data_IF_185327000403
#
_entry.id   IF_185327000403
#
_cell.length_a   1.000
_cell.length_b   1.000
_cell.length_c   1.000
_cell.angle_alpha   90.00
_cell.angle_beta   90.00
_cell.angle_gamma   90.00
#
_symmetry.space_group_name_H-M   'P 1'
#
loop_
_entity.id
_entity.type
_entity.pdbx_description
1 polymer ?
#
# COMPACT_ATOMS: atom_id res chain seq x y z
N UNK A 1 -62.42 -43.34 -12.95
CA UNK A 1 -61.32 -43.89 -12.06
C UNK A 1 -60.37 -43.02 -11.52
N UNK A 2 -60.93 -42.75 -10.49
CA UNK A 2 -60.31 -41.23 -9.57
C UNK A 2 -59.42 -41.94 -8.48
N UNK A 3 -57.85 -41.59 -8.34
CA UNK A 3 -57.33 -42.02 -7.24
C UNK A 3 -57.07 -41.20 -6.91
N UNK A 4 -57.18 -41.88 -4.83
CA UNK A 4 -57.15 -41.37 -3.24
C UNK A 4 -55.88 -40.23 -3.62
N UNK A 5 -55.65 -39.44 -2.22
CA UNK A 5 -54.90 -39.20 -1.35
C UNK A 5 -54.94 -39.78 -0.44
N UNK A 6 -53.67 -39.90 0.14
CA UNK A 6 -53.10 -40.22 1.73
C UNK A 6 -52.97 -39.79 2.14
N UNK A 7 -53.68 -39.44 3.52
CA UNK A 7 -52.96 -38.75 4.81
C UNK A 7 -51.95 -39.24 5.31
N UNK A 8 -51.21 -39.42 6.10
CA UNK A 8 -50.06 -39.92 7.05
C UNK A 8 -50.15 -38.86 8.28
N UNK A 9 -51.04 -38.93 8.85
CA UNK A 9 -50.49 -38.49 10.58
C UNK A 9 -49.34 -39.33 11.27
N UNK A 10 -48.74 -38.67 12.08
CA UNK A 10 -47.78 -38.61 12.58
C UNK A 10 -48.42 -38.87 14.38
N UNK A 11 -47.89 -39.93 14.88
CA UNK A 11 -48.29 -40.10 16.24
C UNK A 11 -47.35 -39.14 17.01
N UNK A 12 -47.95 -38.50 17.91
CA UNK A 12 -47.22 -37.88 19.39
C UNK A 12 -46.63 -39.44 20.21
N UNK A 13 -45.52 -39.41 20.95
CA UNK A 13 -45.42 -40.18 21.95
C UNK A 13 -44.42 -39.21 22.52
N UNK A 14 -45.52 -38.44 23.82
CA UNK A 14 -44.47 -38.24 25.59
C UNK A 14 -44.26 -38.89 25.72
N UNK A 15 -42.71 -38.57 26.25
CA UNK A 15 -41.94 -39.02 27.71
C UNK A 15 -41.45 -37.97 28.31
N UNK A 16 -41.98 -37.96 29.46
CA UNK A 16 -42.04 -37.19 31.07
C UNK A 16 -40.43 -37.72 31.03
N UNK A 17 -39.43 -36.71 31.35
CA UNK A 17 -38.10 -36.94 32.31
C UNK A 17 -37.85 -35.20 32.87
N UNK A 18 -37.49 -35.62 34.48
CA UNK A 18 -37.73 -34.33 35.08
C UNK A 18 -36.25 -33.57 35.14
N UNK A 19 -36.47 -32.90 35.74
CA UNK A 19 -35.16 -31.67 35.91
C UNK A 19 -33.89 -31.80 36.61
N UNK A 20 -32.56 -31.94 35.78
CA UNK A 20 -31.64 -31.58 36.67
C UNK A 20 -30.99 -30.41 36.49
N UNK A 21 -31.09 -29.36 37.52
CA UNK A 21 -29.76 -28.95 37.93
C UNK A 21 -28.80 -28.36 37.74
N UNK A 22 -28.74 -26.59 37.95
CA UNK A 22 -27.90 -25.81 37.53
C UNK A 22 -26.16 -25.79 37.37
N UNK A 23 -25.42 -25.98 36.38
CA UNK A 23 -24.44 -25.39 36.43
C UNK A 23 -24.38 -23.87 35.69
N UNK A 24 -23.33 -23.16 36.52
CA UNK A 24 -23.12 -21.74 35.97
C UNK A 24 -21.64 -21.96 35.05
N UNK A 25 -21.68 -22.06 33.69
CA UNK A 25 -20.39 -21.93 33.29
C UNK A 25 -20.34 -20.54 33.15
N UNK A 26 -19.22 -20.04 33.50
CA UNK A 26 -18.53 -18.74 33.62
C UNK A 26 -18.12 -18.27 33.15
N UNK A 27 -18.82 -17.35 32.08
CA UNK A 27 -18.21 -16.70 30.94
C UNK A 27 -16.76 -15.84 31.09
N UNK A 28 -15.36 -16.82 30.77
CA UNK A 28 -14.26 -15.86 31.04
C UNK A 28 -14.34 -15.29 29.81
N UNK A 29 -13.71 -13.90 30.72
CA UNK A 29 -13.47 -12.68 30.15
C UNK A 29 -12.27 -13.17 28.75
N UNK A 30 -11.89 -12.74 28.17
CA UNK A 30 -10.60 -12.61 27.27
C UNK A 30 -10.18 -11.81 28.00
N UNK A 31 -8.36 -12.26 28.44
CA UNK A 31 -7.94 -11.91 29.12
C UNK A 31 -7.09 -11.28 28.05
N UNK A 32 -7.01 -9.50 27.87
CA UNK A 32 -6.46 -9.65 26.92
C UNK A 32 -4.87 -9.41 27.52
N UNK A 33 -4.38 -10.16 26.31
CA UNK A 33 -3.04 -10.46 26.63
C UNK A 33 -2.39 -9.03 25.67
N UNK A 34 -1.59 -8.32 27.04
CA UNK A 34 -0.93 -6.89 27.26
C UNK A 34 0.39 -7.94 25.78
N UNK A 35 0.39 -7.33 25.08
CA UNK A 35 1.53 -6.98 23.79
C UNK A 35 2.69 -6.38 24.97
N UNK A 36 3.62 -7.32 25.23
CA UNK A 36 4.70 -6.34 25.66
C UNK A 36 5.18 -5.50 24.80
N UNK A 37 5.15 -4.30 25.64
CA UNK A 37 5.60 -2.81 24.86
C UNK A 37 7.17 -3.22 24.35
N UNK A 38 7.40 -3.22 23.06
CA UNK A 38 8.57 -3.29 22.25
C UNK A 38 9.60 -2.46 23.47
N UNK A 39 10.45 -3.16 24.25
CA UNK A 39 10.90 -2.42 25.25
C UNK A 39 12.23 -1.38 24.22
N UNK A 40 12.20 -0.38 24.83
CA UNK A 40 12.59 0.99 24.26
C UNK A 40 14.00 0.91 23.98
N UNK A 41 14.53 0.05 23.05
CA UNK A 41 16.09 0.00 22.53
C UNK A 41 16.71 1.09 22.89
N UNK A 42 16.92 1.53 23.65
CA UNK A 42 18.08 2.82 24.15
C UNK A 42 19.08 3.05 22.57
N UNK A 43 18.79 3.96 22.20
CA UNK A 43 19.63 4.79 20.83
C UNK A 43 20.76 4.17 21.17
N UNK A 44 21.55 3.35 20.27
CA UNK A 44 23.29 2.91 20.77
C UNK A 44 23.96 4.06 20.54
N UNK A 45 25.01 3.72 21.55
CA UNK A 45 25.84 5.42 21.96
C UNK A 45 26.57 5.91 20.98
N UNK A 46 27.17 4.69 19.77
CA UNK A 46 26.87 4.95 18.53
C UNK A 46 26.63 6.00 17.94
N UNK A 47 25.05 5.83 17.65
CA UNK A 47 24.38 6.36 17.04
C UNK A 47 24.31 7.78 17.53
N UNK A 48 24.15 8.33 18.97
CA UNK A 48 24.69 9.16 19.57
C UNK A 48 25.46 10.02 19.35
N UNK A 49 26.66 9.73 19.42
CA UNK A 49 28.09 9.88 18.85
C UNK A 49 28.02 10.41 17.50
N UNK A 50 27.33 9.67 16.71
CA UNK A 50 27.33 9.59 15.21
C UNK A 50 26.17 11.36 15.31
N UNK A 51 25.56 11.18 15.71
CA UNK A 51 24.51 12.35 15.70
C UNK A 51 25.14 13.92 15.61
N UNK A 52 25.71 13.85 17.06
CA UNK A 52 26.50 15.39 17.29
C UNK A 52 27.62 15.64 16.33
N UNK A 53 28.55 14.74 15.53
CA UNK A 53 29.20 14.50 14.70
C UNK A 53 29.15 15.05 13.44
N UNK A 54 28.12 15.01 13.15
CA UNK A 54 27.25 15.22 11.62
C UNK A 54 26.16 16.58 12.01
N UNK A 55 25.81 16.37 13.36
CA UNK A 55 24.82 18.37 13.41
C UNK A 55 26.14 19.32 13.36
N UNK A 56 27.88 19.17 13.17
CA UNK A 56 29.04 20.18 13.38
C UNK A 56 29.41 20.20 12.19
N UNK A 57 28.95 19.38 10.99
CA UNK A 57 29.39 19.36 9.79
C UNK A 57 28.17 20.26 8.88
N UNK A 58 28.37 21.42 8.79
CA UNK A 58 27.73 22.24 7.74
C UNK A 58 27.82 22.92 7.12
N UNK A 59 28.13 22.69 5.36
CA UNK A 59 27.20 23.81 4.70
C UNK A 59 26.98 23.63 3.02
N UNK A 60 28.29 22.42 2.99
CA UNK A 60 28.77 21.56 1.47
C UNK A 60 28.01 20.65 0.81
N UNK A 61 27.43 20.17 2.46
CA UNK A 61 27.17 18.10 2.04
C UNK A 61 25.63 18.35 1.44
N UNK A 62 25.19 19.40 1.78
CA UNK A 62 23.58 19.74 1.33
C UNK A 62 23.60 19.99 -0.06
N UNK A 63 24.66 20.29 -0.94
CA UNK A 63 24.56 21.14 -2.32
C UNK A 63 24.47 19.84 -2.78
N UNK A 64 25.30 18.77 -2.73
CA UNK A 64 25.30 17.78 -3.59
C UNK A 64 24.43 16.34 -3.34
N UNK A 65 23.50 16.67 -2.34
CA UNK A 65 22.41 16.20 -1.76
C UNK A 65 21.17 16.57 -2.64
N UNK A 66 21.13 17.83 -2.95
CA UNK A 66 20.54 18.54 -3.20
C UNK A 66 20.27 18.26 -5.13
N UNK A 67 21.66 18.64 -5.45
CA UNK A 67 21.82 17.91 -7.32
C UNK A 67 21.48 16.95 -7.30
N UNK A 68 22.23 15.82 -6.91
CA UNK A 68 21.53 14.59 -6.89
C UNK A 68 19.85 14.04 -6.97
N UNK A 69 19.38 15.17 -5.93
CA UNK A 69 18.05 14.83 -5.70
C UNK A 69 17.24 15.23 -7.17
N UNK A 70 17.58 16.67 -7.67
CA UNK A 70 16.95 17.75 -8.67
C UNK A 70 17.01 16.12 -10.10
N UNK A 71 17.57 15.58 -9.71
CA UNK A 71 17.47 14.41 -11.10
C UNK A 71 16.78 13.27 -11.19
N UNK A 72 16.46 13.12 -9.53
CA UNK A 72 15.28 11.87 -9.43
C UNK A 72 13.86 12.73 -9.38
N UNK A 73 12.76 11.66 -9.55
CA UNK A 73 11.45 11.91 -9.96
C UNK A 73 11.02 12.43 -8.31
N UNK A 74 10.32 13.94 -8.25
CA UNK A 74 9.81 14.43 -7.46
C UNK A 74 9.36 13.65 -6.42
N UNK A 75 8.34 12.54 -6.81
CA UNK A 75 7.89 11.81 -5.96
C UNK A 75 8.94 10.68 -4.79
N UNK A 76 10.15 10.76 -5.57
CA UNK A 76 11.12 9.83 -5.35
C UNK A 76 11.95 10.34 -4.20
N UNK A 77 12.10 11.71 -4.35
CA UNK A 77 13.17 12.71 -4.10
C UNK A 77 13.32 12.52 -2.27
N UNK A 78 12.05 12.89 -1.53
CA UNK A 78 11.79 12.94 -0.58
C UNK A 78 12.37 11.32 -0.08
N UNK A 79 11.86 10.26 0.04
CA UNK A 79 11.82 8.95 0.48
C UNK A 79 13.98 8.68 0.18
N UNK A 80 14.35 9.21 -1.11
CA UNK A 80 15.79 8.54 -1.18
C UNK A 80 16.46 9.41 -0.35
N UNK A 81 16.28 11.02 -0.20
CA UNK A 81 16.53 11.75 0.99
C UNK A 81 16.80 10.73 2.37
N UNK A 82 15.78 10.49 2.62
CA UNK A 82 15.41 10.18 4.21
C UNK A 82 16.51 8.44 3.87
N UNK A 83 16.45 8.24 3.14
CA UNK A 83 17.92 6.71 2.78
C UNK A 83 19.22 6.93 2.61
N UNK A 84 19.44 7.80 1.39
CA UNK A 84 20.99 8.18 1.44
C UNK A 84 21.54 9.20 3.09
N UNK A 85 20.59 9.76 3.48
CA UNK A 85 20.97 10.42 4.69
C UNK A 85 21.39 9.18 5.93
N UNK A 86 20.18 8.44 6.19
CA UNK A 86 20.56 6.78 6.63
C UNK A 86 21.75 6.13 6.31
N UNK A 87 22.26 5.84 5.31
CA UNK A 87 23.18 5.21 4.95
C UNK A 87 24.80 6.15 4.90
N UNK A 88 24.41 7.48 4.62
CA UNK A 88 25.83 7.99 5.10
C UNK A 88 26.34 8.13 6.68
N UNK A 89 25.26 8.12 7.48
CA UNK A 89 25.27 7.54 8.73
C UNK A 89 25.65 6.75 9.28
N UNK A 90 25.52 5.67 8.29
CA UNK A 90 25.80 4.05 8.82
C UNK A 90 27.10 4.63 8.20
N UNK A 91 27.88 4.89 7.27
CA UNK A 91 28.96 4.97 6.79
C UNK A 91 30.57 5.69 7.83
N UNK A 92 29.36 6.64 8.79
CA UNK A 92 30.58 7.68 9.09
C UNK A 92 30.77 8.64 8.13
N UNK A 93 30.11 8.84 6.48
CA UNK A 93 30.44 9.54 5.62
C UNK A 93 30.00 10.84 5.70
N UNK A 94 30.47 12.15 4.95
CA UNK A 94 29.40 12.98 4.32
C UNK A 94 29.27 12.57 3.04
N UNK A 95 28.17 13.29 2.12
CA UNK A 95 28.24 13.00 0.55
C UNK A 95 29.46 13.36 -0.58
N UNK A 96 30.62 14.66 0.47
CA UNK A 96 31.48 14.82 -0.22
C UNK A 96 32.84 14.20 0.35
N UNK A 97 32.84 13.76 1.11
CA UNK A 97 34.09 12.50 1.41
C UNK A 97 33.90 11.43 0.68
N UNK A 98 32.94 10.85 0.74
CA UNK A 98 31.78 9.70 -0.47
C UNK A 98 32.72 9.94 -1.78
N UNK A 99 32.27 10.99 -2.43
CA UNK A 99 32.88 11.66 -3.90
C UNK A 99 34.39 11.63 -3.61
N UNK A 100 34.86 12.15 -2.80
CA UNK A 100 36.82 12.46 -2.65
C UNK A 100 37.34 11.06 -2.59
N UNK A 101 36.88 9.93 -2.34
CA UNK A 101 37.29 8.94 -1.86
C UNK A 101 37.39 7.81 -3.51
N UNK A 102 36.84 8.89 -4.47
CA UNK A 102 36.90 8.33 -5.96
C UNK A 102 37.46 8.56 -6.36
N UNK A 103 38.47 9.66 -6.31
CA UNK A 103 39.60 10.28 -6.68
C UNK A 103 40.89 9.92 -7.18
N UNK A 104 41.31 9.18 -5.88
CA UNK A 104 42.47 8.45 -5.84
C UNK A 104 42.51 6.62 -6.45
N UNK A 105 41.39 6.15 -6.21
CA UNK A 105 41.59 4.56 -6.17
C UNK A 105 40.69 4.04 -6.47
N UNK A 106 39.67 4.49 -7.88
CA UNK A 106 38.46 4.28 -8.40
C UNK A 106 38.23 2.73 -7.60
N UNK A 107 39.20 1.33 -8.58
CA UNK A 107 38.62 0.27 -8.46
C UNK A 107 38.48 -0.22 -6.79
N UNK A 108 38.95 0.37 -6.16
CA UNK A 108 39.30 0.11 -4.76
C UNK A 108 37.92 0.66 -4.05
N UNK A 109 37.89 1.70 -4.61
CA UNK A 109 36.75 2.61 -4.14
C UNK A 109 35.43 1.95 -4.29
N UNK A 110 35.11 1.10 -5.50
CA UNK A 110 34.12 1.01 -6.25
C UNK A 110 34.30 -0.34 -4.64
N UNK A 111 35.03 -0.83 -4.70
CA UNK A 111 34.88 -2.50 -4.34
C UNK A 111 34.76 -2.10 -2.23
N UNK A 112 35.22 -1.45 -2.14
CA UNK A 112 34.88 -1.17 -0.80
C UNK A 112 33.59 -0.17 -0.24
N UNK A 113 32.75 0.38 -1.02
CA UNK A 113 31.52 0.88 -1.06
C UNK A 113 30.56 0.15 -1.47
N UNK A 114 30.90 -1.20 -2.31
CA UNK A 114 30.42 -2.33 -2.52
C UNK A 114 30.13 -3.29 -1.31
N UNK A 115 31.14 -3.20 -0.55
CA UNK A 115 31.03 -3.83 1.09
C UNK A 115 30.55 -3.14 1.73
N UNK A 116 30.45 -2.04 1.92
CA UNK A 116 29.84 -1.01 3.01
C UNK A 116 28.46 -0.80 2.68
N UNK A 117 28.11 -1.29 1.32
CA UNK A 117 26.65 -1.08 1.05
C UNK A 117 25.70 -2.86 1.44
N UNK A 118 26.88 -3.71 1.14
CA UNK A 118 26.19 -4.95 1.84
C UNK A 118 25.43 -5.05 3.17
N UNK A 119 26.86 -4.21 3.74
CA UNK A 119 27.08 -4.37 5.34
C UNK A 119 25.74 -3.99 6.06
N UNK A 120 25.41 -2.37 5.06
CA UNK A 120 24.63 -1.76 5.70
C UNK A 120 23.08 -2.29 5.04
N UNK A 121 23.01 -2.97 4.00
CA UNK A 121 21.48 -3.90 3.77
C UNK A 121 21.26 -4.85 4.78
N UNK A 122 22.65 -5.33 5.29
CA UNK A 122 22.25 -6.71 6.62
C UNK A 122 22.07 -6.34 7.95
N UNK A 123 22.27 -4.61 7.79
CA UNK A 123 22.53 -4.00 9.04
C UNK A 123 20.69 -3.67 8.85
N UNK A 124 20.13 -3.41 8.33
CA UNK A 124 18.95 -2.56 8.08
C UNK A 124 17.88 -3.99 7.97
N UNK A 125 18.16 -5.11 7.81
CA UNK A 125 17.80 -6.32 8.13
C UNK A 125 17.83 -7.02 9.64
N UNK A 126 19.45 -6.72 10.21
CA UNK A 126 19.00 -7.13 11.36
C UNK A 126 17.86 -5.98 12.72
N UNK A 127 17.58 -4.85 11.67
CA UNK A 127 16.71 -4.06 12.30
C UNK A 127 15.49 -3.86 12.59
N UNK A 128 15.31 -5.28 11.59
CA UNK A 128 13.62 -5.72 11.32
C UNK A 128 12.93 -5.35 9.95
N UNK A 129 13.96 -4.41 9.05
CA UNK A 129 13.27 -3.58 8.09
C UNK A 129 12.70 -4.78 7.25
N UNK A 130 11.93 -4.45 6.48
CA UNK A 130 11.31 -5.04 5.14
C UNK A 130 11.94 -5.07 4.22
N UNK A 131 11.83 -6.24 2.87
CA UNK A 131 12.80 -6.60 2.25
C UNK A 131 12.43 -5.10 1.06
N UNK A 132 11.08 -5.15 0.75
CA UNK A 132 11.08 -3.82 -0.47
C UNK A 132 11.76 -2.34 0.21
N UNK A 133 12.02 -2.18 2.04
CA UNK A 133 12.49 -1.01 2.27
C UNK A 133 13.82 -0.79 1.90
N UNK A 134 14.56 -2.42 2.25
CA UNK A 134 16.07 -2.21 2.10
C UNK A 134 16.15 -2.53 0.79
N UNK A 135 15.68 -2.73 -0.19
CA UNK A 135 15.93 -3.08 -1.80
C UNK A 135 15.96 -1.13 -1.91
N UNK A 136 14.66 -0.30 -1.63
CA UNK A 136 14.58 0.80 -1.63
C UNK A 136 15.56 1.91 -1.38
N UNK A 137 16.33 1.28 -0.06
CA UNK A 137 17.23 2.10 0.64
C UNK A 137 18.72 1.82 -0.39
N UNK A 138 18.60 0.51 -0.45
CA UNK A 138 19.95 0.31 -1.45
C UNK A 138 19.90 0.92 -2.71
N UNK A 139 18.83 1.12 -3.51
CA UNK A 139 19.00 1.32 -5.03
C UNK A 139 18.79 3.13 -5.10
N UNK A 140 18.69 3.04 -4.11
CA UNK A 140 18.54 5.20 -3.88
C UNK A 140 20.59 5.61 -2.99
N UNK A 141 21.32 4.51 -2.52
CA UNK A 141 22.64 4.92 -1.91
C UNK A 141 23.00 4.61 -3.85
N UNK A 142 22.48 3.54 -4.29
CA UNK A 142 23.48 2.68 -5.38
C UNK A 142 23.30 4.10 -7.12
N UNK A 143 21.87 4.88 -6.96
CA UNK A 143 21.52 5.57 -7.78
C UNK A 143 22.49 7.19 -7.72
N UNK A 144 22.60 7.27 -5.98
CA UNK A 144 23.59 8.45 -6.18
C UNK A 144 25.04 8.44 -6.27
N UNK A 145 25.62 6.83 -6.05
CA UNK A 145 27.20 6.95 -6.17
C UNK A 145 27.17 6.57 -7.66
N UNK A 146 26.38 6.38 -8.77
CA UNK A 146 26.26 6.60 -10.33
C UNK A 146 25.76 7.83 -10.80
N UNK A 147 25.17 8.64 -10.26
CA UNK A 147 25.08 9.83 -10.41
C UNK A 147 26.19 10.53 -10.58
N UNK A 148 27.56 10.26 -9.87
CA UNK A 148 28.56 10.99 -9.24
C UNK A 148 29.69 9.98 -10.17
N UNK A 149 29.18 9.06 -11.11
CA UNK A 149 30.39 8.16 -12.13
C UNK A 149 30.91 7.21 -11.63
N UNK A 150 30.25 6.60 -9.95
CA UNK A 150 31.08 5.30 -9.62
C UNK A 150 29.96 4.01 -9.99
N UNK A 151 30.62 3.32 -10.56
CA UNK A 151 29.77 2.08 -11.17
C UNK A 151 29.55 0.76 -10.03
N UNK A 152 28.58 0.77 -9.42
CA UNK A 152 28.58 -0.44 -8.62
C UNK A 152 27.82 -1.57 -8.71
N UNK A 153 28.66 -2.37 -9.81
CA UNK A 153 28.39 -3.12 -10.51
C UNK A 153 28.27 -4.92 -9.71
N UNK A 154 28.67 -5.06 -9.29
CA UNK A 154 28.93 -6.26 -8.31
C UNK A 154 27.67 -6.54 -7.37
N UNK A 155 27.25 -5.81 -6.62
CA UNK A 155 26.38 -6.47 -5.82
C UNK A 155 24.92 -5.90 -6.28
N UNK A 156 25.07 -7.34 -6.49
CA UNK A 156 23.35 -7.50 -6.50
C UNK A 156 22.50 -8.05 -4.97
N UNK A 157 21.56 -7.14 -4.36
CA UNK A 157 21.27 -7.67 -3.26
C UNK A 157 20.04 -8.66 -3.17
N UNK A 158 20.46 -9.82 -2.65
CA UNK A 158 19.88 -10.96 -2.66
C UNK A 158 19.00 -10.89 -0.84
N UNK A 159 17.88 -10.46 -1.41
CA UNK A 159 16.78 -10.09 -0.09
C UNK A 159 15.34 -11.49 -0.27
N UNK A 160 15.02 -12.47 0.49
CA UNK A 160 14.50 -12.70 0.91
C UNK A 160 12.58 -12.28 0.91
N UNK A 161 12.22 -12.59 -0.35
CA UNK A 161 10.62 -12.36 0.50
C UNK A 161 9.83 -13.00 0.52
N UNK A 162 10.01 -13.89 0.91
CA UNK A 162 9.58 -15.09 1.80
C UNK A 162 7.96 -14.67 2.93
N UNK A 163 8.15 -13.67 2.99
CA UNK A 163 6.63 -13.51 3.43
C UNK A 163 5.68 -12.70 2.33
N UNK A 164 4.19 -13.87 2.61
CA UNK A 164 3.38 -13.62 1.93
C UNK A 164 3.39 -11.90 1.44
N UNK A 165 3.19 -11.56 0.34
CA UNK A 165 2.69 -10.09 -0.05
C UNK A 165 1.50 -9.67 0.55
N UNK A 166 1.14 -8.50 1.13
CA UNK A 166 -0.01 -8.40 2.31
C UNK A 166 -1.30 -8.43 1.01
N UNK A 167 -2.16 -9.27 1.56
CA UNK A 167 -3.62 -9.64 0.54
C UNK A 167 -4.15 -8.16 0.76
N UNK A 168 -4.11 -7.56 -0.51
CA UNK A 168 -4.78 -6.51 -0.99
C UNK A 168 -6.03 -6.14 0.03
N UNK A 169 -6.39 -5.55 0.72
CA UNK A 169 -7.53 -5.19 1.51
C UNK A 169 -8.37 -4.93 0.63
N UNK A 170 -9.54 -5.48 0.84
CA UNK A 170 -10.50 -4.77 -0.69
C UNK A 170 -11.79 -4.63 0.67
N UNK A 171 -12.42 -3.34 0.98
CA UNK A 171 -13.04 -3.36 2.06
C UNK A 171 -14.43 -3.57 1.29
N UNK A 172 -15.10 -4.51 2.44
CA UNK A 172 -16.65 -5.25 2.01
C UNK A 172 -17.55 -4.06 2.28
N UNK A 173 -18.67 -4.29 1.40
CA UNK A 173 -19.98 -3.20 1.48
C UNK A 173 -20.40 -2.79 2.85
N UNK A 174 -20.17 -3.78 3.93
CA UNK A 174 -20.96 -3.26 5.14
C UNK A 174 -19.41 -2.50 5.60
N UNK A 175 -18.43 -2.61 5.25
CA UNK A 175 -17.15 -1.62 6.09
C UNK A 175 -17.30 -0.36 5.03
N UNK A 176 -17.48 -0.13 3.71
CA UNK A 176 -17.94 1.09 3.05
C UNK A 176 -18.90 1.71 3.61
N UNK A 177 -19.90 0.93 3.95
CA UNK A 177 -21.32 1.74 4.65
C UNK A 177 -21.25 2.40 6.20
N UNK A 178 -20.16 1.46 6.73
CA UNK A 178 -19.50 2.11 8.12
C UNK A 178 -18.79 3.35 7.90
N UNK A 179 -17.65 3.58 6.88
CA UNK A 179 -16.88 4.63 6.51
C UNK A 179 -17.70 5.48 5.99
N UNK A 180 -18.61 5.33 5.11
CA UNK A 180 -19.54 6.26 5.03
C UNK A 180 -20.33 6.97 5.97
N UNK A 181 -21.02 6.01 7.18
CA UNK A 181 -21.59 6.68 8.35
C UNK A 181 -20.52 7.42 9.21
N UNK A 182 -19.44 7.79 9.08
CA UNK A 182 -18.68 8.89 9.62
C UNK A 182 -18.50 9.67 9.55
N UNK A 183 -18.95 9.73 7.91
CA UNK A 183 -18.82 11.09 6.86
C UNK A 183 -20.40 11.10 6.64
N UNK A 184 -21.25 11.31 7.06
CA UNK A 184 -22.52 11.26 6.86
C UNK A 184 -23.04 12.75 6.28
N UNK A 185 -22.22 13.86 7.15
CA UNK A 185 -22.09 15.11 6.62
C UNK A 185 -21.21 15.91 5.64
N UNK A 186 -21.04 15.02 5.22
CA UNK A 186 -20.23 15.34 4.18
C UNK A 186 -20.02 14.48 2.82
N UNK A 187 -20.96 15.07 1.61
CA UNK A 187 -21.17 14.39 0.67
C UNK A 187 -20.16 14.21 -0.31
N UNK A 188 -19.37 15.34 0.15
CA UNK A 188 -17.99 14.96 -0.87
C UNK A 188 -17.10 13.89 -0.23
N UNK A 189 -16.95 13.94 0.87
CA UNK A 189 -16.61 12.52 1.29
C UNK A 189 -16.89 11.11 1.16
N UNK A 190 -17.86 11.29 1.25
CA UNK A 190 -19.19 9.96 0.32
C UNK A 190 -18.44 9.51 -0.49
N UNK A 191 -18.64 10.89 -1.33
CA UNK A 191 -18.65 10.32 -2.88
C UNK A 191 -16.66 9.78 -3.09
N UNK A 192 -16.09 10.60 -2.58
CA UNK A 192 -14.83 9.80 -2.76
C UNK A 192 -14.56 8.53 -2.02
N UNK A 193 -15.08 8.33 -1.13
CA UNK A 193 -14.59 7.10 -0.79
C UNK A 193 -15.57 5.68 -1.45
N UNK A 194 -16.75 6.34 -2.12
CA UNK A 194 -17.87 5.22 -2.99
C UNK A 194 -16.93 4.97 -4.18
N UNK A 195 -16.50 6.31 -4.34
CA UNK A 195 -15.88 6.81 -5.99
C UNK A 195 -14.16 6.26 -6.05
N UNK A 196 -13.97 5.86 -5.06
CA UNK A 196 -12.67 5.15 -5.15
C UNK A 196 -12.86 3.70 -5.26
N UNK A 197 -13.91 3.23 -3.96
CA UNK A 197 -13.94 1.88 -4.13
C UNK A 197 -14.61 1.10 -5.14
N UNK A 198 -15.16 1.70 -5.76
CA UNK A 198 -16.16 1.45 -7.17
C UNK A 198 -14.98 1.16 -8.53
N UNK A 199 -14.79 2.60 -8.94
CA UNK A 199 -14.09 3.09 -10.08
C UNK A 199 -12.41 2.35 -9.72
N UNK A 200 -11.60 1.36 -8.66
CA UNK A 200 -10.58 0.52 -8.99
C UNK A 200 -9.46 1.83 -9.65
N UNK A 201 -9.86 2.79 -9.13
CA UNK A 201 -8.76 4.11 -9.59
C UNK A 201 -7.32 4.21 -8.17
N UNK A 202 -6.18 4.32 -8.89
CA UNK A 202 -5.59 4.90 -7.80
C UNK A 202 -6.13 6.12 -6.82
N UNK A 203 -5.85 6.71 -5.82
CA UNK A 203 -6.10 7.79 -5.13
C UNK A 203 -5.06 9.17 -6.12
N UNK A 204 -4.31 8.78 -6.60
CA UNK A 204 -3.91 10.11 -7.42
C UNK A 204 -4.45 10.27 -8.88
N UNK A 205 -5.00 9.44 -9.10
CA UNK A 205 -5.92 9.10 -10.39
C UNK A 205 -7.40 10.39 -10.54
N UNK A 206 -7.87 9.64 -9.21
CA UNK A 206 -8.68 9.32 -8.92
C UNK A 206 -9.18 11.12 -8.84
N UNK A 207 -8.03 11.50 -7.98
CA UNK A 207 -8.18 13.14 -7.83
C UNK A 207 -7.61 14.30 -8.83
N UNK A 208 -7.03 13.68 -10.07
CA UNK A 208 -6.81 14.54 -11.33
C UNK A 208 -8.65 14.27 -12.20
N UNK A 209 -9.49 13.51 -12.08
CA UNK A 209 -10.88 13.37 -12.66
C UNK A 209 -10.98 15.10 -12.80
N UNK A 210 -11.51 15.28 -14.00
CA UNK A 210 -12.21 16.40 -14.30
C UNK A 210 -13.64 16.76 -14.76
N UNK A 211 -14.58 17.30 -15.30
CA UNK A 211 -15.98 16.81 -16.00
C UNK A 211 -15.59 16.75 -17.50
N UNK A 212 -14.37 17.38 -18.03
CA UNK A 212 -13.23 17.40 -19.51
C UNK A 212 -13.20 16.20 -19.58
N UNK A 213 -13.09 15.41 -18.57
CA UNK A 213 -12.35 14.16 -18.76
C UNK A 213 -13.13 13.29 -20.00
N UNK A 214 -12.06 12.88 -20.74
CA UNK A 214 -13.01 12.10 -22.10
C UNK A 214 -12.80 10.91 -21.81
N UNK A 215 -13.53 9.89 -21.84
CA UNK A 215 -13.23 8.13 -22.62
C UNK A 215 -13.12 8.66 -24.19
N UNK A 216 -12.63 7.89 -24.51
CA UNK A 216 -12.45 7.56 -26.10
C UNK A 216 -13.97 7.24 -26.87
N UNK A 217 -14.62 6.37 -25.82
CA UNK A 217 -16.38 5.85 -27.22
C UNK A 217 -17.27 6.25 -25.98
N UNK A 218 -16.94 7.09 -25.07
CA UNK A 218 -18.21 7.73 -23.92
C UNK A 218 -18.39 8.68 -24.04
N UNK A 219 -16.95 9.75 -24.65
CA UNK A 219 -17.26 11.49 -24.50
C UNK A 219 -16.74 11.58 -23.09
N UNK A 220 -16.87 12.72 -23.04
CA UNK A 220 -16.56 13.38 -21.41
C UNK A 220 -17.19 13.10 -20.44
N UNK A 221 -16.92 13.16 -19.53
CA UNK A 221 -17.85 12.79 -17.94
C UNK A 221 -18.75 13.75 -18.12
N UNK A 222 -18.92 15.08 -18.37
CA UNK A 222 -19.82 15.91 -18.16
C UNK A 222 -20.81 15.76 -19.20
N UNK A 223 -20.51 14.99 -20.97
CA UNK A 223 -21.82 14.34 -21.22
C UNK A 223 -22.56 13.02 -20.64
N UNK A 224 -21.74 12.42 -20.62
CA UNK A 224 -22.11 10.94 -19.76
C UNK A 224 -22.87 11.26 -18.36
N UNK A 225 -22.75 12.02 -18.00
CA UNK A 225 -23.80 12.59 -16.51
C UNK A 225 -25.13 13.39 -17.02
N UNK A 226 -24.80 14.20 -18.18
CA UNK A 226 -26.03 15.02 -18.65
C UNK A 226 -27.18 14.01 -19.39
N UNK A 227 -26.69 12.91 -19.60
CA UNK A 227 -27.85 11.65 -20.62
C UNK A 227 -27.23 10.69 -19.86
N UNK A 228 -28.25 10.45 -18.53
CA UNK A 228 -27.59 9.12 -17.83
C UNK A 228 -28.71 8.23 -18.42
N UNK A 229 -29.83 8.16 -19.16
CA UNK A 229 -29.84 6.90 -19.77
C UNK A 229 -29.23 6.05 -20.78
N UNK A 230 -28.47 7.19 -21.18
CA UNK A 230 -27.64 6.89 -22.24
C UNK A 230 -25.93 5.95 -22.09
N UNK A 231 -25.23 6.23 -21.04
CA UNK A 231 -24.33 6.23 -20.64
C UNK A 231 -24.17 5.73 -18.99
N UNK A 232 -23.47 4.59 -18.76
CA UNK A 232 -22.69 4.46 -17.64
C UNK A 232 -21.64 5.23 -17.58
N UNK A 233 -21.05 5.96 -16.37
CA UNK A 233 -20.00 6.72 -16.30
C UNK A 233 -19.04 6.01 -16.29
N UNK A 234 -18.00 6.24 -17.63
CA UNK A 234 -17.08 5.29 -18.10
C UNK A 234 -15.82 6.03 -18.02
N UNK A 235 -14.46 5.73 -17.33
CA UNK A 235 -13.70 6.53 -17.33
C UNK A 235 -12.28 5.24 -17.75
N UNK A 236 -11.95 5.80 -18.64
CA UNK A 236 -10.32 5.24 -19.79
C UNK A 236 -9.24 5.67 -18.69
N UNK A 237 -8.39 4.71 -18.21
CA UNK A 237 -7.19 5.06 -17.74
C UNK A 237 -6.45 4.54 -18.99
N UNK A 238 -5.26 4.96 -19.03
CA UNK A 238 -4.10 4.58 -19.68
C UNK A 238 -2.79 4.67 -18.46
N UNK A 239 -2.67 3.79 -17.60
CA UNK A 239 -1.33 3.92 -16.85
C UNK A 239 0.02 3.93 -17.85
N UNK A 240 0.92 4.93 -17.26
CA UNK A 240 2.04 5.18 -18.18
C UNK A 240 3.12 4.76 -18.43
N UNK A 241 3.45 3.53 -17.31
CA UNK A 241 4.25 2.28 -17.26
C UNK A 241 3.89 1.23 -18.06
N UNK A 242 2.90 0.74 -17.98
CA UNK A 242 2.79 0.11 -18.70
C UNK A 242 2.09 -0.07 -20.04
N UNK A 243 1.73 1.23 -20.54
CA UNK A 243 0.16 1.75 -21.47
C UNK A 243 -0.66 0.80 -21.90
N UNK A 244 -1.42 -0.18 -20.82
CA UNK A 244 -2.10 -0.87 -21.14
C UNK A 244 -3.22 0.20 -20.49
N UNK A 245 -4.46 0.24 -21.48
CA UNK A 245 -5.51 0.92 -20.92
C UNK A 245 -6.39 -0.32 -20.22
N UNK A 246 -7.17 0.62 -19.25
CA UNK A 246 -7.98 -0.08 -18.35
C UNK A 246 -9.17 0.67 -18.28
N UNK A 247 -10.32 0.11 -18.14
CA UNK A 247 -11.36 0.45 -18.75
C UNK A 247 -12.47 0.46 -17.16
N UNK A 248 -12.86 1.63 -16.65
CA UNK A 248 -13.16 1.35 -15.40
C UNK A 248 -14.82 1.98 -15.81
N UNK A 249 -15.39 0.97 -14.55
CA UNK A 249 -17.42 1.65 -14.71
C UNK A 249 -17.33 1.91 -13.27
N UNK A 250 -18.39 3.18 -13.30
CA UNK A 250 -18.62 3.43 -12.30
C UNK A 250 -19.99 2.80 -12.20
N UNK A 251 -21.08 2.09 -11.56
CA UNK A 251 -22.44 1.53 -11.71
C UNK A 251 -23.31 2.05 -10.42
N UNK A 252 -23.99 2.63 -10.70
CA UNK A 252 -25.19 2.41 -9.93
C UNK A 252 -24.94 1.23 -9.18
N UNK A 253 -24.68 1.05 -8.10
CA UNK A 253 -25.69 -0.18 -7.30
C UNK A 253 -27.23 -0.04 -7.20
N UNK A 254 -27.57 -0.19 -8.80
CA UNK A 254 -29.25 -0.36 -8.78
C UNK A 254 -29.08 -1.42 -7.85
N UNK A 255 -30.19 -1.38 -6.40
CA UNK A 255 -30.69 -2.36 -6.00
C UNK A 255 -31.01 -3.48 -6.84
N UNK A 256 -31.09 -4.30 -5.59
CA UNK A 256 -32.24 -5.47 -5.49
C UNK A 256 -33.66 -5.16 -6.07
N UNK A 257 -33.74 -5.04 -7.53
CA UNK A 257 -35.16 -5.49 -7.74
C UNK A 257 -35.31 -7.08 -8.32
N UNK A 258 -35.62 -7.15 -7.05
CA UNK A 258 -36.60 -8.71 -7.63
C UNK A 258 -37.85 -7.92 -7.96
N UNK A 259 -38.12 -8.18 -9.33
CA UNK A 259 -38.74 -7.94 -9.63
C UNK A 259 -39.75 -9.38 -10.32
N UNK A 260 -40.24 -9.92 -9.51
CA UNK A 260 -40.54 -11.38 -10.09
C UNK A 260 -41.59 -10.71 -11.73
N UNK A 261 -42.00 -11.65 -12.04
CA UNK A 261 -42.74 -11.50 -13.04
C UNK A 261 -42.76 -10.58 -14.50
N UNK A 262 -42.36 -12.45 -15.66
CA UNK A 262 -43.15 -11.68 -16.62
C UNK A 262 -41.94 -11.98 -17.72
N UNK A 263 -41.62 -13.56 -18.28
CA UNK A 263 -41.63 -13.99 -19.54
C UNK A 263 -40.99 -13.30 -20.85
N UNK A 264 -39.64 -13.83 -21.22
CA UNK A 264 -39.21 -13.20 -22.64
C UNK A 264 -38.01 -13.66 -22.74
N UNK A 265 -38.48 -14.69 -23.79
CA UNK A 265 -37.12 -16.20 -24.49
C UNK A 265 -35.68 -15.33 -24.53
N UNK A 266 -35.07 -16.91 -24.43
CA UNK A 266 -33.40 -16.45 -24.45
C UNK A 266 -33.28 -16.60 -25.90
N UNK A 267 -31.99 -16.52 -26.55
CA UNK A 267 -31.23 -17.15 -27.33
C UNK A 267 -29.95 -17.04 -26.26
#
# INVERSE_FOLDING_TARGET
>A
MPTKPGNFFAKEKTHHGQPAEAEAETARKPTSRRIPEPETETEPEWEKSARKEAGERGDGSDLLLSDWLSSVKPSSAKVYRICIEKYFRYCGLTPEEARARKLKEREKAERETENEMEAWARNLERKGYTPAYIALAFHAAKSFYAHYGLQLARVSLKLNYDKPGKTAFVPTAEELGRMMGVWRDSPRNQFLICGLAESGLAISDFLKLRWDTESPFWGTIREQTENPERYIIHVRLIRGKTKTPHDNFMERMSIFRETDAGGGKAL
#
